data_IF_656357667083
#
_entry.id   IF_656357667083
#
_cell.length_a   1.000
_cell.length_b   1.000
_cell.length_c   1.000
_cell.angle_alpha   90.00
_cell.angle_beta   90.00
_cell.angle_gamma   90.00
#
_symmetry.space_group_name_H-M   'P 1'
#
loop_
_entity.id
_entity.type
_entity.pdbx_description
1 polymer ?
#
# COMPACT_ATOMS: atom_id res chain seq x y z
N UNK A 1 6.02 27.85 -0.45
CA UNK A 1 5.28 26.70 0.36
C UNK A 1 5.01 27.18 2.05
N UNK A 2 3.47 27.09 2.47
CA UNK A 2 3.11 27.49 3.89
C UNK A 2 3.78 26.16 4.83
N UNK A 3 4.19 26.92 6.08
CA UNK A 3 5.19 26.51 7.24
C UNK A 3 4.75 25.08 7.71
N UNK A 4 3.41 25.13 7.36
CA UNK A 4 2.01 24.52 7.96
C UNK A 4 1.17 23.95 7.17
N UNK A 5 0.92 22.67 6.59
CA UNK A 5 -0.01 22.63 5.44
C UNK A 5 -0.47 20.96 6.10
N UNK A 6 -2.24 20.99 5.83
CA UNK A 6 -3.00 19.51 6.03
C UNK A 6 -3.75 19.50 4.73
N UNK A 7 -4.05 18.19 4.56
CA UNK A 7 -4.66 17.88 3.59
C UNK A 7 -5.37 16.52 3.95
N UNK A 8 -6.85 16.62 2.95
CA UNK A 8 -7.73 15.67 3.42
C UNK A 8 -8.10 14.37 2.58
N UNK A 9 -8.67 13.39 3.01
CA UNK A 9 -8.44 12.09 2.10
C UNK A 9 -9.77 12.62 1.57
N UNK A 10 -10.93 13.11 1.99
CA UNK A 10 -12.52 13.58 1.65
C UNK A 10 -12.23 14.58 0.51
N UNK A 11 -10.92 14.97 -0.03
CA UNK A 11 -10.76 15.73 -1.15
C UNK A 11 -9.30 15.16 -1.38
N UNK A 12 -9.00 13.99 -2.09
CA UNK A 12 -7.32 13.50 -2.69
C UNK A 12 -7.16 14.47 -3.84
N UNK A 13 -5.95 14.41 -3.74
CA UNK A 13 -4.98 14.62 -5.03
C UNK A 13 -5.66 13.86 -6.22
N UNK A 14 -5.59 12.03 -5.99
CA UNK A 14 -5.68 10.77 -7.01
C UNK A 14 -6.48 10.44 -5.97
N UNK A 15 -7.05 9.50 -7.13
CA UNK A 15 -7.66 8.26 -6.91
C UNK A 15 -8.32 7.00 -7.61
N UNK A 16 -8.11 6.09 -6.90
CA UNK A 16 -8.54 4.74 -8.34
C UNK A 16 -9.49 3.85 -7.59
N UNK A 17 -10.43 3.65 -8.21
CA UNK A 17 -11.39 2.03 -7.73
C UNK A 17 -11.58 1.33 -7.93
N UNK A 18 -10.54 0.60 -8.56
CA UNK A 18 -10.50 -0.61 -8.80
C UNK A 18 -11.49 -2.21 -8.58
N UNK A 19 -12.17 -2.97 -9.09
CA UNK A 19 -12.67 -3.71 -7.88
C UNK A 19 -12.31 -3.85 -6.37
N UNK A 20 -13.35 -4.16 -5.63
CA UNK A 20 -12.97 -4.32 -4.38
C UNK A 20 -12.14 -3.15 -3.76
N UNK A 21 -11.73 -2.39 -4.52
CA UNK A 21 -10.77 -1.59 -4.03
C UNK A 21 -10.88 0.09 -3.98
N UNK A 22 -11.10 0.97 -3.13
CA UNK A 22 -10.52 2.20 -3.00
C UNK A 22 -9.33 3.15 -2.15
N UNK A 23 -8.25 3.07 -3.77
CA UNK A 23 -7.60 3.94 -3.23
C UNK A 23 -7.27 5.39 -3.54
N UNK A 24 -6.75 6.44 -2.38
CA UNK A 24 -6.67 7.85 -2.28
C UNK A 24 -5.32 7.78 -2.28
N UNK A 25 -5.00 9.20 -2.62
CA UNK A 25 -3.57 9.79 -2.52
C UNK A 25 -3.50 11.16 -2.12
N UNK A 26 -2.46 11.41 -1.70
CA UNK A 26 -2.47 13.24 -1.02
C UNK A 26 -0.82 12.95 -1.27
N UNK A 27 -0.71 14.01 -1.80
CA UNK A 27 1.05 14.71 -2.48
C UNK A 27 1.72 15.62 -1.64
N UNK A 28 2.57 15.70 -1.15
CA UNK A 28 3.59 16.52 -0.06
C UNK A 28 4.92 16.56 -0.35
N UNK A 29 4.09 17.48 -1.85
CA UNK A 29 6.01 17.21 -2.50
C UNK A 29 6.77 15.98 -2.66
N UNK A 30 7.68 15.90 -2.02
CA UNK A 30 8.45 14.57 -1.73
C UNK A 30 8.16 12.95 -0.83
N UNK A 31 6.77 13.24 -0.89
CA UNK A 31 6.05 12.10 0.01
C UNK A 31 4.39 12.11 -0.71
N UNK A 32 4.08 10.74 -1.15
CA UNK A 32 2.51 10.65 -1.13
C UNK A 32 2.44 9.44 -0.18
N UNK A 33 1.59 10.07 0.40
CA UNK A 33 0.54 9.37 1.09
C UNK A 33 -0.46 8.71 0.28
N UNK A 34 -0.97 7.25 0.39
CA UNK A 34 -1.70 6.27 -0.51
C UNK A 34 -2.76 5.82 0.80
N UNK A 35 -4.02 5.59 0.97
CA UNK A 35 -4.93 5.37 1.72
C UNK A 35 -5.44 4.18 0.39
N UNK A 36 -5.29 3.05 1.07
CA UNK A 36 -6.28 2.09 0.45
C UNK A 36 -7.39 1.22 1.21
N UNK A 37 -8.12 0.97 0.33
CA UNK A 37 -9.43 0.66 1.18
C UNK A 37 -10.06 -0.87 0.63
N UNK A 38 -9.72 -2.21 1.30
CA UNK A 38 -9.63 -3.30 0.37
C UNK A 38 -10.82 -4.23 1.38
N UNK A 39 -11.88 -4.40 0.17
CA UNK A 39 -13.11 -5.17 0.71
C UNK A 39 -12.74 -6.54 0.88
N UNK A 40 -13.94 -7.27 1.38
CA UNK A 40 -13.73 -8.62 1.86
C UNK A 40 -13.82 -9.21 0.43
N UNK A 41 -13.15 -10.36 0.31
CA UNK A 41 -12.72 -11.03 -1.13
C UNK A 41 -11.79 -10.14 -1.79
N UNK A 42 -11.48 -9.36 -1.48
CA UNK A 42 -10.35 -8.50 -2.53
C UNK A 42 -9.05 -9.20 -2.10
N UNK A 43 -8.23 -9.67 -3.24
CA UNK A 43 -7.09 -9.95 -4.02
C UNK A 43 -6.85 -9.20 -5.00
N UNK A 44 -5.22 -9.32 -4.62
CA UNK A 44 -4.20 -8.39 -5.63
C UNK A 44 -4.53 -8.83 -6.88
N UNK A 45 -4.19 -10.09 -7.50
CA UNK A 45 -4.18 -11.30 -8.85
C UNK A 45 -6.03 -10.98 -9.16
N UNK A 46 -6.66 -10.43 -8.70
CA UNK A 46 -8.11 -10.65 -9.35
C UNK A 46 -8.54 -8.96 -9.78
N UNK A 47 -8.44 -8.55 -8.23
CA UNK A 47 -9.15 -7.22 -8.93
C UNK A 47 -7.70 -5.80 -9.07
N UNK A 48 -6.86 -6.17 -9.01
CA UNK A 48 -5.46 -5.14 -9.31
C UNK A 48 -4.95 -5.54 -10.87
N UNK A 49 -4.27 -7.00 -10.85
CA UNK A 49 -3.85 -7.31 -11.90
C UNK A 49 -4.33 -6.89 -13.09
N UNK A 50 -5.73 -6.96 -13.54
CA UNK A 50 -6.34 -6.55 -14.74
C UNK A 50 -6.41 -5.21 -14.96
N UNK A 51 -5.37 -4.35 -14.34
CA UNK A 51 -5.22 -2.95 -14.59
C UNK A 51 -3.72 -2.43 -14.41
N UNK A 52 -3.29 -3.23 -14.35
CA UNK A 52 -1.74 -3.02 -14.44
C UNK A 52 -0.72 -3.65 -15.30
N UNK A 53 -1.62 -5.33 -15.65
CA UNK A 53 -0.76 -6.17 -16.57
C UNK A 53 0.48 -7.24 -15.96
N UNK A 54 0.46 -6.79 -14.67
CA UNK A 54 2.27 -7.22 -14.73
C UNK A 54 1.60 -8.89 -13.70
N UNK A 55 2.45 -9.73 -13.29
CA UNK A 55 1.77 -11.42 -12.87
C UNK A 55 1.69 -11.30 -11.48
N UNK A 56 2.65 -9.94 -10.82
CA UNK A 56 2.42 -9.71 -9.36
C UNK A 56 2.74 -8.86 -8.94
N UNK A 57 2.68 -7.85 -7.66
CA UNK A 57 2.18 -6.62 -7.61
C UNK A 57 4.18 -5.98 -7.60
N UNK A 58 4.62 -5.10 -8.39
CA UNK A 58 5.82 -4.58 -8.59
C UNK A 58 6.27 -3.61 -7.78
N UNK A 59 5.40 -3.23 -7.52
CA UNK A 59 4.98 -1.82 -6.39
C UNK A 59 6.06 -2.05 -5.33
N UNK A 60 7.07 -1.46 -4.78
CA UNK A 60 7.12 -1.68 -3.06
C UNK A 60 6.34 -0.97 -1.90
N UNK A 61 5.68 -1.43 -0.90
CA UNK A 61 5.07 -0.72 -0.28
C UNK A 61 5.52 -1.22 1.39
N UNK A 62 5.37 0.42 1.81
CA UNK A 62 5.79 0.91 3.04
C UNK A 62 4.44 1.19 4.09
N UNK A 63 4.37 0.75 4.57
CA UNK A 63 2.72 1.23 5.42
C UNK A 63 2.45 0.97 6.84
N UNK A 64 1.27 1.17 6.70
CA UNK A 64 0.65 0.52 8.29
C UNK A 64 -0.59 0.03 7.97
N UNK A 65 -1.18 -1.14 8.72
CA UNK A 65 -2.64 -1.90 8.39
C UNK A 65 -3.34 -1.19 9.64
N UNK A 66 -4.42 -0.11 9.03
CA UNK A 66 -5.10 0.42 10.09
C UNK A 66 -6.34 -0.08 10.87
N UNK A 67 -6.64 -1.33 10.05
CA UNK A 67 -8.25 -1.94 10.13
C UNK A 67 -7.92 -3.47 9.40
N UNK A 68 -9.07 -4.58 9.56
CA UNK A 68 -8.91 -5.57 9.31
C UNK A 68 -7.30 -6.18 9.22
N UNK A 69 -7.45 -7.23 8.07
CA UNK A 69 -6.00 -8.04 7.77
C UNK A 69 -5.65 -8.16 6.45
N UNK A 70 -4.98 -8.36 5.92
CA UNK A 70 -4.16 -8.77 4.88
C UNK A 70 -3.37 -9.76 5.04
N UNK A 71 -3.31 -10.74 3.96
CA UNK A 71 -2.67 -11.53 4.06
C UNK A 71 -1.69 -11.78 2.92
N UNK A 72 -0.13 -12.11 2.83
CA UNK A 72 0.42 -11.39 1.52
C UNK A 72 1.57 -12.67 1.36
N UNK A 73 1.65 -13.16 0.18
CA UNK A 73 2.68 -14.28 -0.41
C UNK A 73 3.85 -13.49 -1.53
N UNK A 74 4.78 -13.50 -0.97
CA UNK A 74 6.15 -13.38 -2.42
C UNK A 74 5.95 -14.26 -2.70
N UNK A 75 6.68 -13.90 -4.24
CA UNK A 75 7.31 -14.94 -5.76
C UNK A 75 8.36 -15.87 -5.06
N UNK A 76 9.03 -15.64 -4.01
CA UNK A 76 9.90 -16.60 -3.27
C UNK A 76 9.49 -17.72 -2.51
N UNK A 77 8.22 -17.34 -1.81
CA UNK A 77 7.35 -18.13 -1.32
C UNK A 77 7.24 -17.82 0.75
N UNK A 78 7.79 -16.40 1.06
CA UNK A 78 7.92 -15.95 1.94
C UNK A 78 6.36 -15.52 2.25
N UNK A 79 5.98 -15.67 3.04
CA UNK A 79 4.47 -15.84 3.81
C UNK A 79 4.16 -14.71 5.15
N UNK A 80 3.42 -13.88 5.01
CA UNK A 80 3.07 -13.04 6.27
C UNK A 80 1.42 -12.80 5.71
N UNK A 81 0.91 -12.65 7.28
CA UNK A 81 -0.52 -11.85 7.74
C UNK A 81 -0.12 -10.42 8.33
N UNK A 82 -0.43 -9.34 7.77
CA UNK A 82 -0.28 -8.01 8.12
C UNK A 82 -1.83 -8.14 9.19
N UNK A 83 -1.55 -7.41 10.13
CA UNK A 83 -3.07 -6.97 11.08
C UNK A 83 -3.14 -5.72 11.06
N UNK A 84 -4.03 -5.09 11.66
CA UNK A 84 -4.23 -3.74 12.37
C UNK A 84 -3.45 -3.60 13.19
N UNK A 85 -2.87 -2.69 13.40
CA UNK A 85 -1.85 -2.24 14.54
C UNK A 85 0.12 -2.35 13.67
N UNK A 86 -0.07 -3.22 12.48
CA UNK A 86 0.87 -3.68 12.04
C UNK A 86 1.65 -2.79 11.15
N UNK A 87 2.94 -2.16 10.94
CA UNK A 87 3.77 -1.99 10.19
C UNK A 87 4.09 -3.13 9.05
N UNK A 88 4.39 -3.04 7.94
CA UNK A 88 4.99 -3.34 6.83
C UNK A 88 5.77 -2.90 6.22
N UNK A 89 7.01 -3.51 5.18
CA UNK A 89 7.42 -3.65 4.13
C UNK A 89 7.51 -4.70 3.66
N UNK A 90 6.48 -4.31 1.91
CA UNK A 90 6.61 -5.23 1.01
C UNK A 90 8.13 -5.19 -0.33
N UNK A 91 8.26 -6.25 -0.67
CA UNK A 91 9.18 -6.09 -1.28
C UNK A 91 8.54 -6.19 -2.54
N UNK A 92 8.93 -5.66 -3.96
CA UNK A 92 8.45 -6.06 -5.29
C UNK A 92 8.13 -7.58 -5.69
N UNK A 93 7.52 -8.08 -6.00
CA UNK A 93 7.21 -9.59 -6.40
C UNK A 93 5.90 -10.17 -5.19
N UNK A 94 4.63 -9.40 -5.05
CA UNK A 94 4.01 -10.55 -3.94
C UNK A 94 2.48 -10.57 -5.12
N UNK A 95 1.40 -11.26 -3.76
CA UNK A 95 0.05 -11.12 -4.04
C UNK A 95 0.02 -11.41 -2.89
N UNK A 96 -1.54 -10.28 -2.44
CA UNK A 96 -2.27 -10.29 -1.05
C UNK A 96 -3.66 -10.44 -1.80
N UNK A 97 -4.31 -10.65 -0.39
CA UNK A 97 -5.49 -10.66 -0.10
C UNK A 97 -6.07 -10.40 0.82
N UNK A 98 -7.28 -9.50 1.28
CA UNK A 98 -8.38 -9.56 2.55
C UNK A 98 -8.71 -10.72 3.43
N UNK A 99 -8.21 -11.47 4.69
CA UNK A 99 -8.40 -12.27 5.11
C UNK A 99 -10.15 -11.53 6.06
N UNK A 100 -10.97 -12.48 6.01
CA UNK A 100 -11.70 -12.69 6.56
C UNK A 100 -12.91 -11.90 6.20
N UNK A 101 -14.56 -11.28 7.19
CA UNK A 101 -15.44 -10.44 6.46
C UNK A 101 -15.14 -9.08 6.65
N UNK A 102 -14.22 -8.21 7.16
CA UNK A 102 -13.84 -6.70 7.59
C UNK A 102 -12.95 -6.44 6.52
N UNK A 103 -13.44 -5.51 5.99
CA UNK A 103 -12.24 -4.58 5.23
C UNK A 103 -11.12 -4.17 5.78
N UNK A 104 -9.97 -3.93 4.98
CA UNK A 104 -9.14 -3.89 5.53
C UNK A 104 -8.44 -1.98 5.00
N UNK A 105 -7.76 -1.54 5.96
CA UNK A 105 -7.45 -0.19 5.14
C UNK A 105 -6.25 -0.25 5.62
N UNK A 106 -5.35 -0.06 4.93
CA UNK A 106 -3.99 0.36 4.78
C UNK A 106 -3.49 1.98 4.10
N UNK A 107 -2.59 2.15 5.10
CA UNK A 107 -2.17 3.85 4.43
C UNK A 107 -0.71 3.55 4.02
N UNK A 108 -0.15 3.75 3.26
CA UNK A 108 1.17 3.41 2.40
C UNK A 108 1.79 4.89 2.16
N UNK A 109 3.25 4.71 2.11
CA UNK A 109 4.20 5.86 2.24
C UNK A 109 4.68 5.57 0.25
N UNK A 110 5.32 6.49 0.06
CA UNK A 110 6.14 6.71 -1.24
C UNK A 110 6.62 7.49 -1.22
N UNK A 111 8.17 7.73 -1.27
CA UNK A 111 8.90 8.82 -1.34
C UNK A 111 9.28 8.71 -2.76
N UNK A 112 9.85 9.94 -3.33
CA UNK A 112 9.85 10.49 -4.30
C UNK A 112 11.18 10.19 -5.92
N UNK A 113 11.55 9.04 -4.52
CA UNK A 113 13.29 8.45 -4.72
C UNK A 113 13.46 6.54 -4.19
N UNK A 114 12.53 6.18 -5.11
CA UNK A 114 12.20 4.56 -4.65
C UNK A 114 13.63 4.10 -4.87
N UNK A 115 14.27 4.47 -3.77
CA UNK A 115 15.47 3.11 -3.77
C UNK A 115 14.70 1.91 -2.45
N UNK A 116 14.62 0.94 -2.68
CA UNK A 116 14.15 0.36 -1.71
C UNK A 116 15.82 0.28 -0.52
N UNK A 117 15.48 1.27 0.42
CA UNK A 117 16.82 0.82 1.72
C UNK A 117 16.56 0.49 2.80
N UNK A 118 17.26 -0.67 2.83
CA UNK A 118 17.43 -1.11 4.41
C UNK A 118 18.79 -0.40 4.62
N UNK A 119 18.62 1.38 5.44
CA UNK A 119 19.60 1.79 5.33
C UNK A 119 20.83 1.96 4.43
N UNK A 120 21.22 3.71 3.84
CA UNK A 120 22.28 4.04 3.36
C UNK A 120 21.98 5.25 3.77
N UNK A 121 22.78 6.30 4.20
CA UNK A 121 24.59 6.16 4.61
C UNK A 121 24.51 6.29 6.33
N UNK A 122 24.55 5.57 7.38
CA UNK A 122 25.70 6.09 8.28
C UNK A 122 27.18 6.30 7.59
N UNK A 123 27.65 7.19 7.43
CA UNK A 123 28.97 7.37 7.49
C UNK A 123 29.40 8.95 7.17
N UNK A 124 29.61 9.20 8.69
CA UNK A 124 29.91 10.88 8.59
C UNK A 124 29.73 10.92 10.03
#
# INVERSE_FOLDING_TARGET
MASVETKSWSSPDGSMTPDKTHAATINFGGVTLTKANMQPGWKWSECIKPHVGTESCQAGHVGVLIQGQIHVVSDDGAEVTVKAGDAYCLAPGHDAWVVGEEPAVGVEFAMDNKDFGPWTHGDG
#
